data_IF_304436684902
#
_entry.id   IF_304436684902
#
_cell.length_a   1.000
_cell.length_b   1.000
_cell.length_c   1.000
_cell.angle_alpha   90.00
_cell.angle_beta   90.00
_cell.angle_gamma   90.00
#
_symmetry.space_group_name_H-M   'P 1'
#
loop_
_entity.id
_entity.type
_entity.pdbx_description
1 polymer ?
#
# COMPACT_ATOMS: atom_id res chain seq x y z
N UNK A 1 -9.29 -35.34 79.71
CA UNK A 1 -10.20 -34.53 78.65
C UNK A 1 -9.60 -34.50 77.00
N UNK A 2 -9.88 -35.75 76.55
CA UNK A 2 -9.45 -35.73 74.66
C UNK A 2 -10.87 -35.42 73.92
N UNK A 3 -10.26 -33.70 73.39
CA UNK A 3 -11.43 -33.40 72.06
C UNK A 3 -11.04 -34.19 71.17
N UNK A 4 -12.16 -35.20 70.22
CA UNK A 4 -12.69 -35.52 69.36
C UNK A 4 -12.37 -34.23 68.27
N UNK A 5 -11.19 -34.50 67.68
CA UNK A 5 -11.68 -33.79 66.01
C UNK A 5 -12.36 -34.53 65.26
N UNK A 6 -13.95 -33.93 64.78
CA UNK A 6 -14.78 -33.98 63.43
C UNK A 6 -13.81 -33.40 62.64
N UNK A 7 -12.97 -34.72 61.45
CA UNK A 7 -12.80 -34.42 60.52
C UNK A 7 -14.30 -34.26 59.70
N UNK A 8 -14.15 -33.17 59.38
CA UNK A 8 -15.76 -32.74 58.23
C UNK A 8 -14.85 -32.71 56.81
N UNK A 9 -15.55 -33.77 56.10
CA UNK A 9 -15.76 -34.44 54.98
C UNK A 9 -16.12 -33.29 54.02
N UNK A 10 -15.98 -32.81 52.74
CA UNK A 10 -16.32 -32.70 51.67
C UNK A 10 -18.01 -33.42 51.50
N UNK A 11 -19.30 -32.76 50.97
CA UNK A 11 -20.41 -33.08 50.25
C UNK A 11 -19.71 -32.93 49.06
N UNK A 12 -20.77 -34.58 48.68
CA UNK A 12 -20.63 -34.35 47.09
C UNK A 12 -20.89 -32.99 46.14
N UNK A 13 -22.06 -32.54 46.67
CA UNK A 13 -22.88 -31.43 46.49
C UNK A 13 -22.21 -30.40 46.15
N UNK A 14 -21.59 -30.41 47.43
CA UNK A 14 -20.27 -28.98 47.70
C UNK A 14 -18.95 -28.94 46.52
N UNK A 15 -18.53 -30.07 46.33
CA UNK A 15 -17.56 -30.53 44.77
C UNK A 15 -18.84 -30.00 44.13
N UNK A 16 -19.71 -30.66 43.52
CA UNK A 16 -20.04 -30.50 42.61
C UNK A 16 -20.79 -28.63 42.02
N UNK A 17 -21.01 -28.03 43.20
CA UNK A 17 -20.99 -26.21 43.00
C UNK A 17 -19.47 -26.39 42.84
N UNK A 18 -18.62 -26.55 43.46
CA UNK A 18 -17.25 -25.45 43.17
C UNK A 18 -16.97 -25.60 41.81
N UNK A 19 -17.04 -27.37 41.23
CA UNK A 19 -16.78 -27.33 39.90
C UNK A 19 -17.95 -26.51 38.63
N UNK A 20 -18.58 -26.77 39.08
CA UNK A 20 -19.67 -25.61 38.02
C UNK A 20 -19.28 -24.16 38.27
N UNK A 21 -18.65 -23.53 39.66
CA UNK A 21 -18.11 -22.15 39.68
C UNK A 21 -16.75 -21.96 39.09
N UNK A 22 -16.24 -23.10 39.17
CA UNK A 22 -15.00 -23.15 38.41
C UNK A 22 -15.00 -22.95 37.11
N UNK A 23 -16.03 -23.90 36.43
CA UNK A 23 -16.19 -24.35 35.17
C UNK A 23 -16.61 -22.44 34.60
N UNK A 24 -17.62 -21.82 34.90
CA UNK A 24 -17.97 -20.30 34.63
C UNK A 24 -16.88 -19.90 35.34
N UNK A 25 -16.20 -19.91 36.03
CA UNK A 25 -14.95 -18.70 35.84
C UNK A 25 -13.77 -19.27 34.66
N UNK A 26 -13.27 -19.94 34.48
CA UNK A 26 -12.43 -20.31 33.41
C UNK A 26 -12.86 -20.01 32.15
N UNK A 27 -14.35 -20.33 32.13
CA UNK A 27 -15.23 -19.94 30.46
C UNK A 27 -15.04 -18.59 30.60
N UNK A 28 -15.49 -17.96 31.40
CA UNK A 28 -15.49 -16.55 31.27
C UNK A 28 -13.80 -15.57 31.04
N UNK A 29 -12.91 -16.23 31.75
CA UNK A 29 -11.71 -15.82 31.47
C UNK A 29 -10.75 -16.37 30.44
N UNK A 30 -11.54 -17.24 29.76
CA UNK A 30 -10.97 -17.65 28.28
C UNK A 30 -11.78 -17.42 27.35
N UNK A 31 -13.14 -16.52 27.53
CA UNK A 31 -13.84 -16.04 26.29
C UNK A 31 -12.92 -14.80 26.43
N UNK A 32 -12.82 -13.58 27.27
CA UNK A 32 -12.43 -12.67 27.05
C UNK A 32 -10.66 -12.84 26.57
N UNK A 33 -9.95 -13.91 27.14
CA UNK A 33 -8.84 -13.85 26.56
C UNK A 33 -8.92 -14.45 24.94
N UNK A 34 -9.52 -14.86 24.22
CA UNK A 34 -10.03 -15.29 22.84
C UNK A 34 -10.50 -13.94 22.17
N UNK A 35 -11.28 -13.16 23.41
CA UNK A 35 -11.91 -12.06 22.50
C UNK A 35 -10.32 -10.73 22.16
N UNK A 36 -9.51 -10.83 23.40
CA UNK A 36 -8.71 -10.02 23.01
C UNK A 36 -7.29 -10.25 21.90
N UNK A 37 -7.55 -11.82 21.84
CA UNK A 37 -6.69 -12.26 20.62
C UNK A 37 -6.66 -12.03 19.39
N UNK A 38 -8.14 -12.21 19.08
CA UNK A 38 -9.26 -11.52 17.99
C UNK A 38 -8.58 -10.37 18.02
N UNK A 39 -9.04 -9.29 18.65
CA UNK A 39 -8.71 -7.58 18.57
C UNK A 39 -7.46 -7.49 18.23
N UNK A 40 -6.31 -8.46 18.90
CA UNK A 40 -5.20 -7.83 18.53
C UNK A 40 -4.73 -8.45 17.12
N UNK A 41 -5.11 -9.94 16.61
CA UNK A 41 -4.85 -10.07 15.59
C UNK A 41 -5.70 -9.03 13.99
N UNK A 42 -6.67 -8.62 14.23
CA UNK A 42 -7.31 -7.89 13.49
C UNK A 42 -6.59 -6.50 13.63
N UNK A 43 -6.21 -5.55 14.55
CA UNK A 43 -5.62 -4.49 14.74
C UNK A 43 -3.71 -4.68 13.95
N UNK A 44 -3.13 -5.81 14.32
CA UNK A 44 -1.99 -6.06 13.17
C UNK A 44 -2.71 -6.34 12.13
N UNK A 45 -3.34 -6.61 11.30
CA UNK A 45 -3.32 -6.81 10.17
C UNK A 45 -3.74 -5.44 9.15
N UNK A 46 -4.58 -4.45 10.14
CA UNK A 46 -5.02 -2.87 9.51
C UNK A 46 -3.69 -2.50 9.44
N UNK A 47 -3.09 -2.30 11.21
CA UNK A 47 -2.05 -1.54 10.81
C UNK A 47 -0.74 -1.67 10.01
N UNK A 48 -0.97 -3.15 9.71
CA UNK A 48 0.37 -3.54 8.53
C UNK A 48 -0.30 -2.89 7.11
N UNK A 49 -1.30 -3.02 6.33
CA UNK A 49 -2.19 -2.00 5.18
C UNK A 49 -1.60 -1.39 4.89
N UNK A 50 -2.28 0.51 6.21
CA UNK A 50 -1.85 1.10 6.63
C UNK A 50 -0.36 1.61 5.98
N UNK A 51 0.59 1.32 6.79
CA UNK A 51 1.84 1.19 6.81
C UNK A 51 2.51 0.83 5.40
N UNK A 52 1.96 -0.73 4.61
CA UNK A 52 2.41 -0.72 3.25
C UNK A 52 1.73 0.52 1.95
N UNK A 53 0.59 0.88 2.30
CA UNK A 53 -0.12 2.23 2.03
C UNK A 53 0.76 2.82 1.73
N UNK A 54 0.98 3.43 3.24
CA UNK A 54 2.32 4.88 3.40
C UNK A 54 3.13 4.46 3.01
N UNK A 55 4.04 3.43 2.97
CA UNK A 55 5.08 3.14 2.24
C UNK A 55 5.44 3.18 0.90
N UNK A 56 4.92 2.86 0.51
CA UNK A 56 4.28 2.32 -1.17
C UNK A 56 4.42 4.13 -1.82
N UNK A 57 3.08 5.11 -1.43
CA UNK A 57 2.82 6.18 -1.83
C UNK A 57 4.03 7.24 -1.37
N UNK A 58 5.35 6.75 0.06
CA UNK A 58 6.22 7.27 0.06
C UNK A 58 7.56 7.42 -0.88
N UNK A 59 7.30 6.20 -0.98
CA UNK A 59 8.45 5.74 -2.29
C UNK A 59 7.69 6.22 -3.56
N UNK A 60 6.65 6.30 -4.15
CA UNK A 60 6.17 7.18 -5.37
C UNK A 60 6.39 8.54 -5.26
N UNK A 61 6.28 9.05 -3.89
CA UNK A 61 6.60 10.34 -4.08
C UNK A 61 7.68 11.08 -4.14
N UNK A 62 8.66 9.94 -3.89
CA UNK A 62 9.88 10.52 -4.00
C UNK A 62 10.49 10.38 -5.45
N UNK A 63 9.68 8.90 -5.93
CA UNK A 63 10.33 8.60 -7.58
C UNK A 63 9.65 10.01 -8.41
N UNK A 64 8.20 10.50 -8.61
CA UNK A 64 8.26 11.02 -8.99
C UNK A 64 8.39 12.91 -8.91
N UNK A 65 9.11 13.12 -7.43
CA UNK A 65 10.00 13.90 -7.30
C UNK A 65 11.53 14.01 -7.90
N UNK A 66 12.00 12.83 -8.29
CA UNK A 66 13.17 12.38 -8.57
C UNK A 66 12.46 12.56 -10.13
N UNK A 67 11.81 12.76 -10.64
CA UNK A 67 11.16 12.66 -12.07
C UNK A 67 12.17 13.20 -12.73
N UNK A 68 12.77 12.72 -13.73
CA UNK A 68 13.81 13.79 -15.04
C UNK A 68 13.09 13.89 -16.57
N UNK A 69 12.47 14.84 -16.73
CA UNK A 69 12.33 14.86 -18.35
C UNK A 69 13.72 15.59 -19.29
N UNK A 70 14.21 14.89 -20.13
CA UNK A 70 15.34 15.50 -21.31
C UNK A 70 14.27 15.66 -22.88
N UNK A 71 14.71 16.69 -22.66
CA UNK A 71 13.33 17.48 -24.39
C UNK A 71 14.23 16.05 -25.48
N UNK A 72 13.55 15.80 -26.32
CA UNK A 72 13.90 15.11 -27.23
C UNK A 72 14.48 16.29 -28.44
N UNK A 73 15.79 15.77 -28.75
CA UNK A 73 16.64 16.65 -28.98
C UNK A 73 16.53 16.21 -30.84
N UNK A 74 16.08 17.41 -31.78
CA UNK A 74 15.51 16.51 -33.00
C UNK A 74 16.01 15.67 -34.04
N UNK A 75 17.07 15.43 -33.93
CA UNK A 75 18.01 14.53 -34.31
C UNK A 75 18.33 12.81 -33.86
N UNK A 76 17.59 12.77 -32.82
CA UNK A 76 17.58 11.45 -32.20
C UNK A 76 16.66 10.52 -32.61
N UNK A 77 16.50 8.64 -33.25
CA UNK A 77 15.36 7.87 -33.30
C UNK A 77 15.32 7.99 -31.81
N UNK A 78 14.01 7.36 -31.33
CA UNK A 78 13.05 7.46 -30.18
C UNK A 78 13.80 6.04 -29.72
N UNK A 79 14.39 5.54 -29.46
CA UNK A 79 15.31 4.12 -28.69
C UNK A 79 15.63 5.01 -27.29
N UNK A 80 15.40 5.99 -26.59
CA UNK A 80 15.76 5.97 -25.16
C UNK A 80 15.72 7.46 -24.64
N UNK A 81 14.42 7.57 -25.06
CA UNK A 81 13.76 8.67 -24.30
C UNK A 81 13.09 8.52 -22.85
N UNK A 82 13.50 10.06 -22.18
CA UNK A 82 13.05 9.99 -20.56
C UNK A 82 11.02 10.23 -20.98
N UNK A 83 10.76 9.46 -20.17
CA UNK A 83 9.18 9.27 -20.43
C UNK A 83 8.56 9.79 -18.63
N UNK A 84 7.17 10.42 -19.29
CA UNK A 84 6.46 10.74 -17.91
C UNK A 84 4.77 10.95 -18.54
N UNK A 85 4.56 9.96 -18.33
CA UNK A 85 3.09 9.10 -19.19
C UNK A 85 2.40 8.47 -17.74
N UNK A 86 1.03 9.15 -17.97
CA UNK A 86 -0.27 8.69 -16.62
C UNK A 86 -1.19 8.53 -17.38
N UNK A 87 -1.70 7.07 -17.63
CA UNK A 87 -2.40 6.71 -18.07
C UNK A 87 -4.04 5.84 -17.44
N UNK A 88 -5.27 6.73 -17.40
CA UNK A 88 -6.14 6.29 -16.78
C UNK A 88 -6.76 5.11 -17.13
N UNK A 89 -6.84 4.37 -16.33
CA UNK A 89 -7.09 2.79 -16.68
C UNK A 89 -8.17 2.05 -15.17
N UNK A 90 -8.98 1.60 -15.65
CA UNK A 90 -10.41 0.33 -15.06
C UNK A 90 -10.15 -0.93 -15.01
N UNK A 91 -10.42 -1.37 -14.21
CA UNK A 91 -10.30 -2.75 -14.03
C UNK A 91 -11.88 -3.16 -13.00
N UNK A 92 -12.76 -3.78 -13.80
CA UNK A 92 -14.06 -4.07 -12.98
C UNK A 92 -14.52 -2.69 -12.32
N UNK A 93 -14.49 -1.82 -13.25
CA UNK A 93 -15.06 -0.42 -12.38
C UNK A 93 -14.22 0.34 -11.26
N UNK A 94 -13.14 -0.75 -11.18
CA UNK A 94 -11.70 0.20 -10.08
C UNK A 94 -10.93 0.47 -10.87
N UNK A 95 -10.49 1.90 -10.23
CA UNK A 95 -9.73 3.04 -10.30
C UNK A 95 -8.54 2.07 -10.71
N UNK A 96 -7.66 1.97 -11.89
CA UNK A 96 -6.10 1.27 -12.02
C UNK A 96 -5.32 1.33 -12.67
N UNK A 97 -5.16 2.89 -12.51
CA UNK A 97 -3.79 3.83 -13.59
C UNK A 97 -2.83 3.25 -13.57
N UNK A 98 -2.10 3.99 -14.42
CA UNK A 98 -0.68 3.30 -14.63
C UNK A 98 -0.03 4.95 -14.52
N UNK A 99 1.12 4.83 -14.35
CA UNK A 99 2.51 5.40 -14.23
C UNK A 99 4.00 4.88 -14.47
N UNK A 100 4.32 5.72 -15.86
CA UNK A 100 5.16 5.38 -16.55
C UNK A 100 5.83 6.53 -16.29
N UNK A 101 7.39 6.73 -15.55
CA UNK A 101 7.98 7.67 -15.32
C UNK A 101 9.69 7.17 -15.17
N UNK A 102 10.23 8.72 -15.89
CA UNK A 102 12.06 8.08 -15.50
C UNK A 102 12.43 9.06 -14.69
N UNK A 103 13.35 8.43 -13.74
CA UNK A 103 13.48 8.98 -12.49
C UNK A 103 15.01 8.42 -12.32
N UNK A 104 15.95 9.35 -11.09
CA UNK A 104 17.07 9.01 -10.86
C UNK A 104 16.93 7.68 -9.76
N UNK A 105 17.86 6.82 -9.48
CA UNK A 105 17.94 5.92 -8.60
C UNK A 105 18.83 6.53 -7.73
N UNK A 106 18.30 6.57 -6.35
CA UNK A 106 19.19 6.48 -5.10
C UNK A 106 20.75 6.48 -5.11
N UNK A 107 20.86 5.33 -5.54
CA UNK A 107 22.22 3.81 -5.40
C UNK A 107 23.12 4.69 -6.56
N UNK A 108 23.51 5.67 -7.18
CA UNK A 108 24.19 5.90 -7.99
C UNK A 108 24.00 6.76 -9.36
N UNK A 109 23.38 7.54 -9.04
CA UNK A 109 22.90 8.72 -10.13
C UNK A 109 22.72 8.40 -11.48
N UNK A 110 22.43 6.76 -11.46
CA UNK A 110 21.75 5.77 -12.76
C UNK A 110 20.14 6.65 -12.94
N UNK A 111 19.91 6.76 -14.15
CA UNK A 111 18.43 6.77 -14.68
C UNK A 111 17.63 5.71 -14.82
N UNK A 112 16.34 5.29 -14.20
CA UNK A 112 15.67 3.83 -14.37
C UNK A 112 14.87 4.93 -14.80
N UNK A 113 13.88 3.52 -15.76
CA UNK A 113 12.79 3.92 -16.41
C UNK A 113 11.78 2.75 -15.07
N UNK A 114 10.41 3.35 -15.09
CA UNK A 114 9.60 3.40 -13.48
C UNK A 114 8.38 2.97 -13.78
N UNK A 115 7.66 1.86 -14.21
CA UNK A 115 6.26 1.88 -14.08
C UNK A 115 5.81 1.20 -13.36
N UNK A 116 4.77 1.95 -12.61
CA UNK A 116 3.24 1.84 -11.72
C UNK A 116 2.17 1.55 -12.89
N UNK A 117 1.75 0.11 -12.05
CA UNK A 117 0.61 -0.18 -12.74
C UNK A 117 -0.38 -1.41 -11.63
N UNK A 118 -1.53 -1.68 -12.16
CA UNK A 118 -2.62 -2.61 -11.55
C UNK A 118 -2.51 -3.83 -12.38
N UNK A 119 -2.85 -4.61 -11.33
CA UNK A 119 -3.15 -6.51 -12.13
C UNK A 119 -4.03 -6.76 -11.33
N UNK A 120 -4.56 -8.16 -11.85
CA UNK A 120 -5.80 -9.02 -11.03
C UNK A 120 -4.83 -9.85 -10.71
N UNK A 121 -5.02 -10.34 -9.46
CA UNK A 121 -4.82 -11.71 -9.22
C UNK A 121 -5.04 -12.33 -7.84
N UNK A 122 -5.66 -13.32 -8.18
CA UNK A 122 -7.16 -14.42 -7.29
C UNK A 122 -8.32 -13.55 -6.88
N UNK A 123 -8.51 -12.49 -7.30
CA UNK A 123 -9.72 -11.88 -7.24
C UNK A 123 -9.38 -10.24 -6.80
N UNK A 124 -8.22 -10.27 -6.42
CA UNK A 124 -7.47 -8.73 -5.90
C UNK A 124 -7.16 -8.07 -6.99
N UNK A 125 -6.99 -7.14 -6.43
CA UNK A 125 -5.79 -6.36 -7.17
C UNK A 125 -4.81 -6.25 -6.70
N UNK A 126 -3.71 -6.17 -7.30
CA UNK A 126 -2.22 -5.84 -6.65
C UNK A 126 -1.77 -4.84 -7.40
N UNK A 127 -0.98 -3.51 -6.89
CA UNK A 127 0.15 -3.25 -6.82
C UNK A 127 1.13 -3.00 -7.50
N UNK A 128 1.68 -3.45 -8.36
CA UNK A 128 3.11 -3.64 -9.23
C UNK A 128 3.60 -2.43 -9.75
N UNK A 129 5.08 -2.71 -9.67
CA UNK A 129 6.26 -1.64 -9.99
C UNK A 129 7.09 -2.71 -10.53
N UNK A 130 7.31 -2.04 -11.92
CA UNK A 130 8.56 -2.37 -12.71
C UNK A 130 9.38 -1.61 -12.81
N UNK A 131 10.97 -1.82 -12.47
CA UNK A 131 12.00 -1.40 -12.80
C UNK A 131 12.84 -1.52 -13.56
N UNK A 132 13.19 -0.57 -14.88
CA UNK A 132 13.99 -0.87 -15.70
C UNK A 132 15.19 0.09 -15.84
N UNK A 133 16.66 -0.42 -15.90
CA UNK A 133 17.41 0.49 -15.52
C UNK A 133 17.98 1.09 -17.30
N UNK A 134 17.86 2.31 -17.76
CA UNK A 134 17.77 2.69 -18.93
C UNK A 134 19.31 2.22 -19.33
N UNK A 135 20.75 2.32 -18.51
CA UNK A 135 21.57 1.70 -19.19
C UNK A 135 21.56 0.07 -20.25
N UNK A 136 21.07 -0.18 -19.65
CA UNK A 136 20.59 -2.53 -19.70
C UNK A 136 19.26 -2.53 -19.58
N UNK A 137 18.74 -2.44 -20.81
CA UNK A 137 17.20 -3.17 -21.24
C UNK A 137 17.11 -4.58 -20.78
N UNK A 138 18.53 -5.09 -20.42
CA UNK A 138 18.00 -6.82 -20.19
C UNK A 138 18.33 -6.40 -18.49
N UNK A 139 17.24 -6.21 -18.05
CA UNK A 139 17.53 -6.36 -16.35
C UNK A 139 16.27 -5.79 -15.71
N UNK A 140 15.37 -5.82 -16.20
CA UNK A 140 13.88 -5.33 -15.68
C UNK A 140 13.53 -6.36 -14.36
N UNK A 141 13.57 -5.32 -13.02
CA UNK A 141 12.52 -6.70 -12.09
C UNK A 141 11.38 -5.81 -11.68
N UNK A 142 10.14 -6.80 -11.69
CA UNK A 142 9.09 -6.38 -10.78
C UNK A 142 9.08 -6.74 -9.76
N UNK A 143 8.21 -5.78 -8.46
CA UNK A 143 8.17 -5.85 -7.18
C UNK A 143 6.82 -5.74 -7.01
N UNK A 144 6.25 -6.57 -6.29
CA UNK A 144 4.80 -6.39 -5.63
C UNK A 144 5.01 -5.24 -4.55
N UNK A 145 3.93 -4.35 -4.68
CA UNK A 145 4.30 -3.21 -3.84
C UNK A 145 3.16 -3.37 -2.57
N UNK A 146 1.75 -3.87 -2.81
CA UNK A 146 0.73 -4.01 -2.17
C UNK A 146 -0.45 -4.83 -2.56
N UNK A 147 -0.42 -5.58 -1.97
CA UNK A 147 -2.02 -6.39 -2.37
C UNK A 147 -3.16 -6.26 -1.82
N UNK A 148 -3.99 -6.69 -2.07
CA UNK A 148 -5.57 -6.47 -1.75
C UNK A 148 -6.54 -4.56 -1.96
N UNK A 149 -5.59 -4.18 -2.67
CA UNK A 149 -6.08 -2.87 -3.09
C UNK A 149 -7.73 -3.06 -3.64
N UNK A 150 -8.15 -1.57 -3.39
CA UNK A 150 -10.00 -1.37 -3.91
C UNK A 150 -9.24 -0.58 -5.15
N UNK A 151 -8.17 0.10 -5.31
CA UNK A 151 -8.03 1.20 -6.45
C UNK A 151 -6.80 1.78 -6.19
N UNK A 152 -6.22 2.26 -7.16
CA UNK A 152 -4.82 3.26 -7.74
C UNK A 152 -5.47 4.12 -8.51
N UNK A 153 -5.38 4.93 -8.14
CA UNK A 153 -5.45 6.54 -9.01
C UNK A 153 -4.17 7.62 -9.01
N UNK A 154 -3.84 7.62 -10.06
CA UNK A 154 -2.92 9.43 -10.50
C UNK A 154 -3.68 10.04 -11.03
N UNK A 155 -2.88 11.04 -10.94
CA UNK A 155 -3.63 12.27 -11.09
C UNK A 155 -2.85 13.51 -11.35
N UNK A 156 -2.85 14.29 -12.32
CA UNK A 156 -2.42 16.14 -12.10
C UNK A 156 -3.11 16.92 -12.39
N UNK A 157 -2.39 17.85 -11.64
CA UNK A 157 -3.20 19.25 -11.37
C UNK A 157 -2.99 20.41 -13.15
N UNK A 158 -3.99 19.92 -13.63
CA UNK A 158 -4.04 21.16 -14.79
C UNK A 158 -5.53 22.32 -15.00
N UNK A 159 -4.91 23.61 -15.12
CA UNK A 159 -5.91 24.55 -15.52
C UNK A 159 -6.93 24.26 -13.64
N UNK A 160 -6.28 24.66 -12.68
CA UNK A 160 -7.18 23.85 -11.34
C UNK A 160 -8.06 22.65 -11.56
N UNK A 161 -8.09 21.70 -12.41
CA UNK A 161 -8.83 20.67 -13.04
C UNK A 161 -7.88 19.41 -12.37
N UNK A 162 -8.31 18.26 -11.31
CA UNK A 162 -7.26 17.01 -11.89
C UNK A 162 -7.85 16.10 -12.87
N UNK A 163 -6.69 15.48 -13.61
CA UNK A 163 -6.76 14.36 -14.52
C UNK A 163 -5.98 13.55 -14.55
N UNK A 164 -6.75 12.26 -15.02
CA UNK A 164 -6.03 11.16 -14.61
C UNK A 164 -4.74 10.82 -16.16
N UNK A 165 -5.01 11.46 -17.23
CA UNK A 165 -4.24 11.46 -18.52
C UNK A 165 -3.05 12.14 -18.50
N UNK A 166 -1.75 12.26 -18.75
CA UNK A 166 -0.85 12.78 -19.02
C UNK A 166 -0.07 12.07 -20.11
N UNK A 167 0.92 12.94 -21.30
CA UNK A 167 2.06 12.51 -21.77
C UNK A 167 3.14 13.83 -22.15
N UNK A 168 4.17 13.75 -21.18
CA UNK A 168 5.66 14.19 -21.08
C UNK A 168 6.12 14.54 -22.73
N UNK A 169 5.88 13.65 -22.95
CA UNK A 169 6.31 13.69 -24.32
C UNK A 169 5.28 14.42 -25.98
N UNK A 170 4.13 14.76 -25.29
CA UNK A 170 3.46 15.62 -26.25
C UNK A 170 3.49 16.99 -26.00
N UNK A 171 3.93 17.38 -24.30
CA UNK A 171 3.78 18.75 -24.07
C UNK A 171 5.30 19.08 -23.98
N UNK A 172 5.75 18.04 -23.76
CA UNK A 172 7.62 18.50 -23.26
C UNK A 172 7.59 19.09 -21.98
N UNK A 173 6.90 19.12 -20.88
CA UNK A 173 6.72 19.64 -19.54
C UNK A 173 6.11 18.41 -18.76
N UNK A 174 6.95 18.39 -18.10
CA UNK A 174 6.06 17.58 -16.06
C UNK A 174 5.24 17.95 -15.46
N UNK A 175 4.57 17.34 -15.54
CA UNK A 175 3.46 18.15 -14.55
C UNK A 175 3.42 19.39 -12.80
N UNK A 176 3.06 19.80 -12.33
CA UNK A 176 3.30 20.84 -11.42
C UNK A 176 3.06 19.66 -10.29
N UNK A 177 2.18 19.24 -10.00
CA UNK A 177 1.49 18.64 -8.87
C UNK A 177 1.17 17.45 -9.33
N UNK A 178 1.37 16.13 -8.65
CA UNK A 178 0.60 15.18 -9.04
C UNK A 178 -0.04 14.41 -7.60
N UNK A 179 -1.11 13.58 -7.81
CA UNK A 179 -1.94 13.66 -6.81
C UNK A 179 -1.95 11.87 -7.45
N UNK A 180 -1.30 11.10 -6.23
CA UNK A 180 -1.38 9.67 -6.01
C UNK A 180 -1.81 9.15 -4.91
N UNK A 181 -3.38 8.16 -5.07
CA UNK A 181 -4.31 7.69 -4.44
C UNK A 181 -3.97 6.27 -4.65
N UNK A 182 -4.19 5.61 -3.24
CA UNK A 182 -4.36 3.79 -3.05
C UNK A 182 -5.77 4.09 -2.41
N UNK A 183 -6.62 3.10 -2.72
CA UNK A 183 -7.43 2.52 -1.76
C UNK A 183 -7.56 1.43 -1.69
N UNK A 184 -8.05 0.57 -0.36
CA UNK A 184 -7.76 -0.30 0.06
C UNK A 184 -9.23 -0.97 0.90
N UNK A 185 -9.46 -2.15 1.39
CA UNK A 185 -10.79 -2.44 2.45
C UNK A 185 -10.18 -2.37 3.67
N UNK A 186 -10.76 -2.07 4.51
CA UNK A 186 -10.33 -1.45 6.43
C UNK A 186 -12.03 -1.89 7.02
N UNK A 187 -12.18 -3.65 6.42
CA UNK A 187 -13.23 -4.56 7.39
C UNK A 187 -14.79 -3.71 6.23
N UNK A 188 -14.86 -3.91 5.57
CA UNK A 188 -16.34 -3.21 4.75
C UNK A 188 -16.00 -1.84 4.33
N UNK A 189 -14.96 -1.14 4.76
CA UNK A 189 -15.09 0.46 4.83
C UNK A 189 -13.72 0.88 3.40
N UNK A 190 -14.01 1.36 2.45
CA UNK A 190 -12.59 1.51 1.59
C UNK A 190 -11.94 3.13 2.38
N UNK A 191 -10.81 2.72 2.84
CA UNK A 191 -10.38 3.60 2.69
C UNK A 191 -9.22 3.79 1.81
N UNK A 192 -9.10 5.49 1.35
CA UNK A 192 -8.50 6.24 0.75
C UNK A 192 -6.93 6.83 1.57
N UNK A 193 -6.12 6.91 1.17
CA UNK A 193 -4.88 7.24 1.42
C UNK A 193 -4.29 8.14 -0.08
N UNK A 194 -4.03 9.15 0.20
CA UNK A 194 -3.74 9.71 -0.79
C UNK A 194 -2.34 11.08 -0.45
N UNK A 195 -1.75 10.80 -1.49
CA UNK A 195 -0.39 12.13 -1.12
C UNK A 195 0.10 12.47 -2.18
N UNK A 196 0.66 13.73 -2.34
CA UNK A 196 0.89 14.89 -3.80
C UNK A 196 2.61 14.68 -3.53
N UNK A 197 3.05 14.84 -4.88
CA UNK A 197 4.27 15.30 -5.06
C UNK A 197 4.39 16.26 -5.84
N UNK A 198 5.65 16.42 -6.05
CA UNK A 198 6.08 17.68 -6.88
C UNK A 198 7.20 17.45 -7.40
N UNK A 199 7.53 16.77 -9.21
CA UNK A 199 8.53 16.89 -9.90
C UNK A 199 9.97 18.41 -9.18
N UNK A 200 10.71 17.93 -9.11
CA UNK A 200 11.81 18.96 -8.55
C UNK A 200 12.98 18.86 -9.54
N UNK A 201 13.23 18.13 -10.07
CA UNK A 201 13.98 18.12 -11.18
C UNK A 201 14.59 18.62 -12.26
N UNK A 202 15.49 19.73 -12.50
CA UNK A 202 15.11 20.46 -13.69
C UNK A 202 14.64 21.91 -13.13
N UNK A 203 13.83 22.24 -12.30
CA UNK A 203 13.26 23.49 -12.01
C UNK A 203 13.96 24.05 -11.09
N UNK A 204 14.60 25.62 -11.39
CA UNK A 204 15.27 26.55 -10.39
C UNK A 204 14.03 26.81 -9.29
N UNK A 205 14.56 27.18 -8.31
CA UNK A 205 14.05 27.35 -6.90
C UNK A 205 13.29 28.43 -7.02
#
# INVERSE_FOLDING_TARGET
>A
MTTERRDNGFTLMEVLISLTLLSIVLGAVYSSFFSIQRALERFETVSLKYHEARTTLDIMRREVESSFLKKPRADKEAGGGTSFNIKDRDIFGKNASALDLTAFSFKGGKVNTISYFVTEKEGGLELMKTVTPSIMRSGSYTVEMMEDIEGFSVEMLYNNNWVGTWNASDTGKLPDIVRLSIVFDDHGKNVTLTEYARPRVGKRL
#
